data_IF_788417542606
#
_entry.id   IF_788417542606
#
_cell.length_a   1.000
_cell.length_b   1.000
_cell.length_c   1.000
_cell.angle_alpha   90.00
_cell.angle_beta   90.00
_cell.angle_gamma   90.00
#
_symmetry.space_group_name_H-M   'P 1'
#
loop_
_entity.id
_entity.type
_entity.pdbx_description
1 polymer ?
#
# COMPACT_ATOMS: atom_id res chain seq x y z
N UNK A 1 -2.65 25.95 41.42
CA UNK A 1 -2.81 24.71 40.91
C UNK A 1 -2.95 25.81 39.35
N UNK A 2 -1.58 25.78 38.08
CA UNK A 2 -2.10 25.82 36.81
C UNK A 2 -2.95 24.79 35.87
N UNK A 3 -3.85 25.30 35.33
CA UNK A 3 -4.83 24.05 34.21
C UNK A 3 -3.82 24.12 33.32
N UNK A 4 -3.25 22.93 32.91
CA UNK A 4 -2.69 22.55 31.42
C UNK A 4 -3.70 22.90 30.39
N UNK A 5 -3.73 23.99 30.09
CA UNK A 5 -4.25 24.49 28.12
C UNK A 5 -3.21 23.21 27.47
N UNK A 6 -4.06 21.81 27.29
CA UNK A 6 -3.76 21.30 25.86
C UNK A 6 -4.04 22.48 24.53
N UNK A 7 -2.91 22.72 23.90
CA UNK A 7 -3.12 23.27 22.64
C UNK A 7 -3.36 22.13 21.50
N UNK A 8 -4.30 21.97 21.39
CA UNK A 8 -4.46 21.43 20.16
C UNK A 8 -4.52 22.00 18.86
N UNK A 9 -2.69 21.52 18.41
CA UNK A 9 -2.00 22.03 16.99
C UNK A 9 -2.81 21.15 16.05
N UNK A 10 -3.46 22.00 15.30
CA UNK A 10 -4.10 21.94 13.70
C UNK A 10 -2.98 20.71 13.61
N UNK A 11 -3.55 19.52 12.94
CA UNK A 11 -3.20 18.58 12.47
C UNK A 11 -2.75 19.10 11.45
N UNK A 12 -1.43 19.18 10.64
CA UNK A 12 -1.14 19.47 9.52
C UNK A 12 -2.19 18.50 8.18
N UNK A 13 -2.26 18.69 6.86
CA UNK A 13 -3.01 17.95 6.52
C UNK A 13 -2.30 17.01 5.68
N UNK A 14 -2.47 15.82 5.60
CA UNK A 14 -1.96 14.76 5.05
C UNK A 14 -2.53 14.03 3.66
N UNK A 15 -2.10 13.53 2.81
CA UNK A 15 -2.59 12.84 2.06
C UNK A 15 -2.62 11.32 1.98
N UNK A 16 -3.64 10.71 1.25
CA UNK A 16 -3.59 9.40 1.69
C UNK A 16 -3.83 8.86 -0.34
N UNK A 17 -2.71 8.78 -1.19
CA UNK A 17 -3.05 7.92 -2.28
C UNK A 17 -2.83 6.84 -2.85
N UNK A 18 -3.39 6.40 -3.98
CA UNK A 18 -4.05 5.05 -4.73
C UNK A 18 -3.47 5.93 -6.30
N UNK A 19 -3.27 4.20 -6.98
CA UNK A 19 -3.15 4.12 -8.28
C UNK A 19 -4.06 3.32 -9.22
N UNK A 20 -4.98 3.58 -9.81
CA UNK A 20 -5.78 3.01 -10.91
C UNK A 20 -5.49 3.12 -12.11
N UNK A 21 -5.13 2.23 -13.27
CA UNK A 21 -4.91 2.17 -14.66
C UNK A 21 -5.57 0.82 -15.32
N UNK A 22 -5.71 1.29 -16.28
CA UNK A 22 -6.48 0.11 -17.22
C UNK A 22 -7.49 -0.73 -16.76
N UNK A 23 -7.83 -1.26 -17.40
CA UNK A 23 -9.26 -2.32 -16.73
C UNK A 23 -9.16 -3.61 -15.29
N UNK A 24 -7.78 -3.60 -14.87
CA UNK A 24 -7.65 -4.32 -13.98
C UNK A 24 -8.13 -4.55 -12.98
N UNK A 25 -8.51 -2.92 -12.45
CA UNK A 25 -9.24 -2.59 -10.96
C UNK A 25 -10.27 -1.81 -11.21
N UNK A 26 -11.83 -2.14 -11.16
CA UNK A 26 -12.75 -1.23 -11.77
C UNK A 26 -12.69 0.08 -10.63
N UNK A 27 -13.74 0.94 -10.95
CA UNK A 27 -13.58 2.29 -10.41
C UNK A 27 -13.87 1.83 -8.82
N UNK A 28 -14.88 0.95 -8.50
CA UNK A 28 -15.09 0.79 -7.24
C UNK A 28 -14.64 0.49 -6.04
N UNK A 29 -13.14 -0.16 -6.94
CA UNK A 29 -12.23 -0.33 -5.58
C UNK A 29 -11.61 0.84 -5.40
N UNK A 30 -11.14 2.12 -6.16
CA UNK A 30 -11.15 2.97 -5.41
C UNK A 30 -11.79 3.87 -4.44
N UNK A 31 -13.30 3.80 -4.70
CA UNK A 31 -13.79 4.12 -4.13
C UNK A 31 -14.25 3.33 -2.39
N UNK A 32 -13.95 1.86 -2.82
CA UNK A 32 -14.05 1.33 -1.19
C UNK A 32 -12.71 1.63 -0.81
N UNK A 33 -11.34 1.99 -1.15
CA UNK A 33 -10.37 2.40 -0.68
C UNK A 33 -10.36 3.75 -0.03
N UNK A 34 -11.24 4.91 -0.57
CA UNK A 34 -11.47 5.92 -0.11
C UNK A 34 -12.26 6.09 0.79
N UNK A 35 -13.72 5.24 1.29
CA UNK A 35 -14.42 5.18 2.19
C UNK A 35 -14.10 4.18 3.37
N UNK A 36 -12.99 3.33 3.07
CA UNK A 36 -12.49 2.76 4.26
C UNK A 36 -11.15 3.89 5.15
N UNK A 37 -10.33 4.83 4.17
CA UNK A 37 -9.84 5.90 4.66
C UNK A 37 -10.52 6.90 5.47
N UNK A 38 -11.35 7.08 4.90
CA UNK A 38 -12.72 7.92 5.62
C UNK A 38 -12.92 7.51 6.82
N UNK A 39 -13.21 6.26 6.91
CA UNK A 39 -13.68 5.95 8.18
C UNK A 39 -12.43 5.54 9.43
N UNK A 40 -11.10 5.53 8.65
CA UNK A 40 -9.96 5.10 9.82
C UNK A 40 -8.99 5.99 9.94
N UNK A 41 -8.83 7.42 8.92
CA UNK A 41 -8.30 8.03 9.09
C UNK A 41 -9.15 9.18 10.30
N UNK A 42 -8.47 9.64 11.35
CA UNK A 42 -9.50 10.78 12.33
C UNK A 42 -8.82 12.25 11.74
N UNK A 43 -7.87 12.31 11.01
CA UNK A 43 -6.76 13.29 10.68
C UNK A 43 -7.34 14.01 9.25
N UNK A 44 -7.52 15.68 9.47
CA UNK A 44 -7.61 16.12 7.70
C UNK A 44 -6.62 15.79 6.75
N UNK A 45 -7.22 15.20 5.52
CA UNK A 45 -6.41 14.39 4.43
C UNK A 45 -7.13 14.80 3.05
N UNK A 46 -6.47 14.60 2.20
CA UNK A 46 -6.85 14.59 0.73
C UNK A 46 -6.79 12.85 0.39
N UNK A 47 -7.66 12.56 -0.44
CA UNK A 47 -7.86 11.62 -1.09
C UNK A 47 -7.73 11.40 -2.77
N UNK A 48 -6.14 11.09 -3.11
CA UNK A 48 -6.15 11.07 -3.91
C UNK A 48 -5.59 10.10 -5.12
N UNK A 49 -6.48 9.68 -6.30
CA UNK A 49 -6.12 8.39 -7.20
C UNK A 49 -5.64 8.98 -8.52
N UNK A 50 -4.26 8.14 -8.72
CA UNK A 50 -3.64 8.67 -9.99
C UNK A 50 -4.36 7.59 -10.87
N UNK A 51 -4.96 8.22 -12.08
CA UNK A 51 -5.51 7.38 -12.99
C UNK A 51 -5.46 7.78 -14.63
N UNK A 52 -5.52 6.53 -15.32
CA UNK A 52 -5.89 7.13 -16.84
C UNK A 52 -7.12 7.40 -17.03
N UNK A 53 -8.28 6.92 -16.27
CA UNK A 53 -9.33 7.46 -16.81
C UNK A 53 -10.64 7.56 -15.13
N UNK A 54 -11.17 8.36 -14.84
CA UNK A 54 -11.55 8.73 -13.66
C UNK A 54 -13.26 8.58 -14.00
N UNK A 55 -13.37 8.33 -14.83
CA UNK A 55 -14.62 7.57 -15.34
C UNK A 55 -15.52 6.57 -13.65
N UNK A 56 -16.41 6.30 -13.04
CA UNK A 56 -17.26 5.83 -11.63
C UNK A 56 -16.52 6.20 -10.64
N UNK A 57 -15.59 7.00 -10.79
CA UNK A 57 -15.23 7.59 -9.20
C UNK A 57 -16.40 8.34 -8.15
N UNK A 58 -15.48 8.02 -7.06
CA UNK A 58 -16.85 8.87 -6.21
C UNK A 58 -16.41 10.64 -6.28
N UNK A 59 -17.34 11.68 -5.90
CA UNK A 59 -17.30 12.96 -5.96
C UNK A 59 -16.32 13.51 -4.92
N UNK A 60 -16.04 12.80 -4.25
CA UNK A 60 -15.00 12.96 -2.80
C UNK A 60 -13.50 12.49 -3.20
N UNK A 61 -13.07 12.02 -4.42
CA UNK A 61 -12.12 11.52 -4.85
C UNK A 61 -11.29 12.34 -5.36
N UNK A 62 -10.84 13.16 -5.07
CA UNK A 62 -9.66 13.98 -5.85
C UNK A 62 -8.72 12.67 -6.92
N UNK A 63 -8.61 13.58 -8.17
CA UNK A 63 -8.00 12.48 -9.21
C UNK A 63 -6.93 13.43 -9.92
N UNK A 64 -5.54 12.91 -10.37
CA UNK A 64 -4.71 13.42 -11.20
C UNK A 64 -4.48 12.69 -12.44
N UNK A 65 -4.00 12.84 -13.49
CA UNK A 65 -3.34 12.09 -14.88
C UNK A 65 -2.72 10.75 -13.96
N UNK A 66 -2.36 9.85 -14.43
CA UNK A 66 -0.67 9.13 -14.13
C UNK A 66 0.59 9.94 -14.55
N UNK A 67 1.32 10.01 -13.37
CA UNK A 67 2.81 10.29 -13.85
C UNK A 67 2.98 9.60 -14.63
N UNK A 68 3.95 10.16 -15.17
CA UNK A 68 4.93 8.71 -15.93
C UNK A 68 6.44 8.09 -15.40
N UNK A 69 6.29 7.08 -15.45
CA UNK A 69 7.84 6.24 -15.18
C UNK A 69 8.63 5.97 -15.77
N UNK A 70 8.48 7.04 -16.81
CA UNK A 70 9.34 6.98 -17.98
C UNK A 70 9.13 5.36 -18.97
N UNK A 71 10.77 4.65 -19.47
CA UNK A 71 10.48 3.47 -19.84
C UNK A 71 9.91 2.60 -19.51
N UNK A 72 9.15 2.24 -18.23
CA UNK A 72 8.34 1.65 -17.21
C UNK A 72 6.83 1.91 -17.63
N UNK A 73 6.41 3.36 -18.50
CA UNK A 73 4.93 2.83 -18.84
C UNK A 73 4.83 2.23 -19.85
N UNK A 74 5.34 1.54 -20.99
CA UNK A 74 5.31 0.41 -21.69
C UNK A 74 5.37 -1.02 -21.23
N UNK A 75 4.86 -1.08 -19.75
CA UNK A 75 5.24 -2.40 -18.62
C UNK A 75 4.03 -2.47 -17.86
N UNK A 76 2.67 -3.27 -18.02
CA UNK A 76 1.70 -3.52 -16.58
C UNK A 76 2.40 -4.75 -15.72
N UNK A 77 3.06 -5.13 -15.90
CA UNK A 77 3.85 -5.97 -15.01
C UNK A 77 5.01 -5.34 -14.03
N UNK A 78 5.00 -6.74 -12.78
CA UNK A 78 6.40 -5.85 -12.07
C UNK A 78 6.29 -4.65 -10.98
N UNK A 79 4.82 -3.56 -11.10
CA UNK A 79 4.05 -3.08 -10.39
C UNK A 79 5.07 -1.86 -11.10
N UNK A 80 6.21 -1.71 -11.78
CA UNK A 80 7.04 -0.39 -12.49
C UNK A 80 6.62 0.59 -12.65
N UNK A 81 5.33 1.10 -13.05
CA UNK A 81 4.84 2.17 -12.54
C UNK A 81 4.41 3.00 -11.43
N UNK A 82 4.61 2.21 -10.27
CA UNK A 82 4.36 2.53 -8.84
C UNK A 82 5.44 3.68 -8.72
N UNK A 83 6.60 3.42 -9.42
CA UNK A 83 8.07 4.14 -9.74
C UNK A 83 7.39 5.88 -9.57
N UNK A 84 6.70 6.08 -10.39
CA UNK A 84 6.09 7.39 -10.56
C UNK A 84 5.39 8.10 -9.92
N UNK A 85 5.32 7.60 -8.76
CA UNK A 85 4.90 7.89 -6.92
C UNK A 85 6.25 9.08 -6.83
N UNK A 86 7.28 8.43 -6.95
CA UNK A 86 8.31 9.39 -6.63
C UNK A 86 9.07 10.56 -7.85
N UNK A 87 7.88 10.81 -8.31
CA UNK A 87 8.17 12.33 -9.65
C UNK A 87 8.18 13.71 -8.52
N UNK A 88 9.11 13.93 -9.28
CA UNK A 88 9.03 15.43 -8.64
C UNK A 88 8.06 16.61 -8.23
N UNK A 89 6.89 16.02 -9.05
CA UNK A 89 5.54 16.89 -8.25
C UNK A 89 4.44 15.33 -8.83
N UNK A 90 3.56 15.40 -7.64
CA UNK A 90 2.52 15.10 -7.77
C UNK A 90 1.02 15.19 -7.63
N UNK A 91 0.81 15.91 -9.02
CA UNK A 91 -0.06 17.21 -9.20
C UNK A 91 0.57 18.15 -8.30
N UNK A 92 -0.69 18.75 -7.05
CA UNK A 92 0.20 19.85 -6.22
C UNK A 92 0.17 19.08 -4.94
N UNK A 93 0.29 18.16 -4.37
CA UNK A 93 0.13 17.20 -3.39
C UNK A 93 1.99 18.22 -2.70
N UNK A 94 1.63 18.35 -1.18
CA UNK A 94 3.07 18.09 -0.66
C UNK A 94 2.33 17.58 0.93
N UNK A 95 3.75 17.67 1.41
CA UNK A 95 3.84 16.85 2.79
C UNK A 95 3.48 15.37 2.63
N UNK A 96 3.28 14.82 4.19
CA UNK A 96 2.94 13.80 4.12
C UNK A 96 1.94 12.49 3.27
N UNK A 97 2.83 11.97 2.72
CA UNK A 97 1.56 11.00 1.57
C UNK A 97 1.96 9.49 2.10
N UNK A 98 0.72 8.66 2.30
CA UNK A 98 0.26 7.12 2.34
C UNK A 98 0.10 6.67 1.28
N UNK A 99 0.51 5.97 0.71
CA UNK A 99 0.63 5.34 -1.15
C UNK A 99 -0.05 3.69 -0.22
N UNK A 100 -1.71 3.39 -1.04
CA UNK A 100 -2.17 2.54 -0.67
C UNK A 100 -2.46 1.52 -2.26
N UNK A 101 -2.37 0.05 -2.27
CA UNK A 101 -2.33 -0.16 -3.11
C UNK A 101 -3.99 -0.55 -3.34
N UNK A 102 -4.30 -0.95 -4.28
CA UNK A 102 -5.54 -1.28 -4.10
C UNK A 102 -7.03 -2.74 -3.60
N UNK A 103 -5.30 -3.04 -3.51
CA UNK A 103 -6.20 -4.77 -2.87
C UNK A 103 -5.76 -5.00 -1.68
N UNK A 104 -6.29 -4.18 -0.72
CA UNK A 104 -5.73 -3.57 0.94
C UNK A 104 -7.48 -3.85 1.44
N UNK A 105 -7.76 -4.41 2.92
CA UNK A 105 -8.53 -3.79 3.26
C UNK A 105 -8.16 -3.24 4.96
N UNK A 106 -8.58 -1.35 5.10
CA UNK A 106 -8.40 -1.43 6.28
C UNK A 106 -9.23 -1.70 7.40
N UNK A 107 -8.89 -2.07 8.29
CA UNK A 107 -9.38 -2.75 9.39
C UNK A 107 -9.20 -1.48 10.93
N UNK A 108 -8.58 -0.86 11.01
CA UNK A 108 -7.99 -0.22 12.12
C UNK A 108 -7.38 1.15 12.04
N UNK A 109 -7.03 2.00 12.83
CA UNK A 109 -6.51 3.46 12.59
C UNK A 109 -5.57 3.53 11.51
N UNK A 110 -5.77 4.54 11.09
CA UNK A 110 -4.38 4.99 10.29
C UNK A 110 -3.41 6.18 10.60
N UNK A 111 -4.28 7.11 11.69
CA UNK A 111 -3.32 8.10 12.35
C UNK A 111 -2.07 7.72 12.65
N UNK A 112 -1.81 6.43 12.93
CA UNK A 112 -0.43 6.30 13.31
C UNK A 112 0.71 5.79 12.23
N UNK A 113 0.39 5.45 10.85
CA UNK A 113 1.12 6.00 9.79
C UNK A 113 1.52 6.97 9.38
N UNK A 114 0.85 8.08 9.71
CA UNK A 114 1.71 9.60 10.09
C UNK A 114 2.56 9.68 11.04
N UNK A 115 2.10 8.99 12.40
CA UNK A 115 3.09 9.75 13.54
C UNK A 115 4.17 8.38 13.71
N UNK A 116 3.93 7.65 13.12
CA UNK A 116 5.58 6.46 13.31
C UNK A 116 6.67 7.14 12.61
N UNK A 117 7.54 7.64 13.57
CA UNK A 117 8.77 7.45 12.56
C UNK A 117 8.65 8.67 11.55
N UNK A 118 8.04 9.88 11.84
CA UNK A 118 7.77 11.34 10.91
C UNK A 118 8.45 11.75 10.27
N UNK A 119 8.60 11.76 8.73
CA UNK A 119 9.14 12.10 8.28
C UNK A 119 10.09 11.29 6.94
N UNK A 120 10.31 9.77 7.67
CA UNK A 120 10.78 8.56 7.05
C UNK A 120 9.72 8.09 6.21
N UNK A 121 10.77 7.35 5.05
CA UNK A 121 10.05 6.54 4.19
C UNK A 121 10.24 5.28 4.76
N UNK A 122 8.92 4.71 4.89
CA UNK A 122 8.12 3.46 5.94
C UNK A 122 7.89 2.50 4.58
N UNK A 123 7.67 1.47 5.22
CA UNK A 123 7.73 0.43 4.05
C UNK A 123 6.84 -0.97 4.71
N UNK A 124 6.36 -1.82 4.59
CA UNK A 124 6.26 -3.15 5.06
C UNK A 124 7.34 -3.82 5.25
N UNK A 125 7.78 -4.86 5.59
CA UNK A 125 8.54 -5.57 5.64
C UNK A 125 8.32 -6.95 4.69
N UNK A 126 8.83 -7.48 3.45
CA UNK A 126 8.26 -8.53 2.66
C UNK A 126 7.39 -9.83 3.47
N UNK A 127 6.99 -10.18 2.81
CA UNK A 127 6.29 -11.11 3.45
C UNK A 127 7.05 -12.73 3.06
N UNK A 128 7.61 -12.23 2.21
CA UNK A 128 8.18 -13.90 1.86
C UNK A 128 9.34 -14.55 3.05
N UNK A 129 9.04 -15.41 3.80
CA UNK A 129 9.69 -16.02 4.34
C UNK A 129 11.58 -16.57 4.07
N UNK A 130 12.00 -16.68 2.78
CA UNK A 130 13.28 -16.57 2.64
C UNK A 130 13.83 -15.88 1.54
N UNK A 131 14.80 -15.35 1.60
CA UNK A 131 15.06 -14.92 0.31
C UNK A 131 17.01 -15.20 -0.01
N UNK A 132 16.80 -15.96 -0.72
CA UNK A 132 17.84 -16.34 -1.39
C UNK A 132 19.09 -15.21 -2.00
N UNK A 133 19.28 -14.07 -2.02
CA UNK A 133 20.28 -12.83 -2.29
C UNK A 133 21.05 -12.42 -1.16
N UNK A 134 20.25 -12.73 0.08
CA UNK A 134 20.78 -11.56 1.04
C UNK A 134 20.16 -10.42 1.16
N UNK A 135 18.87 -10.45 0.22
CA UNK A 135 18.29 -8.94 0.49
C UNK A 135 17.11 -9.19 1.09
N UNK A 136 17.31 -9.56 2.54
CA UNK A 136 16.06 -9.70 3.90
C UNK A 136 15.73 -8.26 3.97
N UNK A 137 16.43 -7.22 3.91
CA UNK A 137 16.10 -5.84 3.87
C UNK A 137 14.39 -4.95 3.02
N UNK A 138 14.33 -6.30 1.49
CA UNK A 138 13.52 -6.00 0.88
C UNK A 138 12.34 -5.79 1.43
N UNK A 139 11.08 -4.73 0.97
CA UNK A 139 10.02 -4.28 1.81
C UNK A 139 8.90 -4.80 0.52
N UNK A 140 7.41 -4.77 1.03
CA UNK A 140 6.10 -4.56 0.33
C UNK A 140 6.28 -3.39 0.32
N UNK A 141 5.08 -3.02 -1.13
CA UNK A 141 4.89 -1.32 -1.09
C UNK A 141 3.33 -1.31 -1.42
N UNK A 142 2.88 -2.18 -0.59
CA UNK A 142 1.77 -2.12 -0.96
C UNK A 142 0.93 -0.77 -0.13
N UNK A 143 1.76 -0.80 1.54
CA UNK A 143 1.81 0.17 2.58
C UNK A 143 2.56 1.11 2.01
N UNK A 144 3.48 2.19 1.59
CA UNK A 144 4.19 2.74 1.88
C UNK A 144 3.75 4.64 2.12
N UNK A 145 5.09 5.04 3.58
CA UNK A 145 4.73 6.64 3.04
C UNK A 145 5.97 7.09 2.54
N UNK A 146 6.11 8.39 2.33
CA UNK A 146 6.92 9.37 2.02
C UNK A 146 6.46 10.47 2.01
N UNK A 147 7.09 11.61 1.66
CA UNK A 147 7.38 13.19 1.42
C UNK A 147 6.76 13.36 0.08
N UNK A 148 5.42 13.66 -0.46
CA UNK A 148 5.43 14.22 -2.18
C UNK A 148 6.32 15.05 -2.44
N UNK A 149 7.24 15.09 -3.09
CA UNK A 149 8.57 15.46 -4.17
C UNK A 149 9.93 15.38 -3.20
N UNK A 150 10.12 14.61 -2.58
CA UNK A 150 11.17 14.39 -1.31
C UNK A 150 12.25 13.52 -1.88
N UNK A 151 12.01 12.80 -2.67
CA UNK A 151 12.83 11.51 -2.94
C UNK A 151 12.85 11.51 -5.03
N UNK A 152 12.63 12.34 -6.04
CA UNK A 152 12.96 12.33 -7.26
C UNK A 152 14.16 11.43 -8.28
N UNK A 153 15.28 11.45 -7.26
CA UNK A 153 16.28 10.35 -7.70
C UNK A 153 16.01 9.15 -7.91
N UNK A 154 15.05 8.81 -6.96
CA UNK A 154 14.60 7.45 -7.02
C UNK A 154 13.93 7.18 -8.86
N UNK A 155 13.45 7.82 -9.35
CA UNK A 155 12.79 7.77 -10.25
C UNK A 155 13.79 8.13 -11.61
N UNK A 156 14.48 9.13 -11.37
CA UNK A 156 15.62 9.52 -12.26
C UNK A 156 16.51 8.24 -12.29
N UNK A 157 17.26 7.83 -11.30
CA UNK A 157 18.00 6.58 -11.37
C UNK A 157 17.45 5.81 -12.46
N UNK A 158 16.01 5.27 -11.72
CA UNK A 158 15.59 4.24 -12.20
C UNK A 158 15.06 4.41 -13.72
N UNK A 159 15.02 5.61 -14.48
CA UNK A 159 14.69 6.17 -15.81
C UNK A 159 15.54 5.92 -16.51
N UNK A 160 16.91 6.41 -15.87
CA UNK A 160 18.21 6.13 -17.01
C UNK A 160 18.89 4.62 -16.82
N UNK A 161 18.65 4.52 -15.97
CA UNK A 161 19.11 3.24 -16.12
C UNK A 161 18.30 1.88 -16.13
N UNK A 162 16.99 1.98 -16.63
CA UNK A 162 15.93 1.01 -16.60
C UNK A 162 15.79 -0.68 -16.91
N UNK A 163 17.03 -0.65 -18.05
CA UNK A 163 17.43 -1.78 -18.59
C UNK A 163 18.39 -2.70 -17.54
N UNK A 164 19.36 -2.46 -17.26
CA UNK A 164 20.14 -2.49 -16.29
C UNK A 164 19.56 -2.83 -15.10
N UNK A 165 18.43 -2.13 -14.81
CA UNK A 165 17.90 -2.31 -13.15
C UNK A 165 16.99 -3.48 -13.40
N UNK A 166 15.97 -3.99 -14.11
CA UNK A 166 15.10 -4.93 -14.63
C UNK A 166 15.72 -6.25 -14.88
N UNK A 167 17.08 -6.51 -15.01
CA UNK A 167 17.99 -7.47 -15.17
C UNK A 167 18.36 -7.87 -13.74
N UNK A 168 18.43 -6.96 -12.61
CA UNK A 168 19.16 -7.12 -11.86
C UNK A 168 18.04 -7.14 -10.63
N UNK A 169 17.24 -6.87 -10.32
CA UNK A 169 15.70 -6.86 -9.72
C UNK A 169 14.53 -7.23 -10.45
N UNK A 170 13.72 -8.11 -9.46
CA UNK A 170 12.39 -8.89 -9.93
C UNK A 170 11.40 -7.64 -10.33
N UNK A 171 11.22 -6.78 -9.58
CA UNK A 171 10.06 -5.99 -9.49
C UNK A 171 10.12 -4.39 -8.52
N UNK A 172 9.19 -3.15 -8.63
CA UNK A 172 9.60 -2.10 -8.56
C UNK A 172 9.82 -2.19 -6.58
N UNK A 173 9.41 -2.76 -6.07
CA UNK A 173 9.44 -3.05 -4.60
C UNK A 173 10.70 -3.63 -4.25
N UNK A 174 11.71 -4.52 -4.90
CA UNK A 174 13.27 -4.74 -4.68
C UNK A 174 13.77 -3.29 -5.03
N UNK A 175 13.59 -2.61 -5.79
CA UNK A 175 14.77 -1.50 -6.80
C UNK A 175 14.50 -0.72 -5.61
N UNK A 176 13.28 0.11 -4.71
CA UNK A 176 12.75 0.75 -3.96
C UNK A 176 13.74 0.46 -2.80
N UNK A 177 13.71 -0.64 -2.09
CA UNK A 177 14.14 -1.18 -0.98
C UNK A 177 15.57 -0.80 -0.77
N UNK A 178 16.54 -1.47 -2.28
CA UNK A 178 17.57 -1.38 -2.38
C UNK A 178 18.06 -0.31 -2.42
N UNK A 179 17.66 0.96 -3.25
CA UNK A 179 17.69 2.24 -3.25
C UNK A 179 17.72 3.12 -2.16
N UNK A 180 16.73 3.09 -0.97
CA UNK A 180 16.79 3.45 0.42
C UNK A 180 17.76 2.98 1.18
N UNK A 181 18.11 1.34 0.72
CA UNK A 181 18.85 0.67 1.93
C UNK A 181 20.03 1.01 1.71
N UNK A 182 20.57 1.13 0.29
CA UNK A 182 21.99 1.79 0.37
C UNK A 182 22.14 3.01 0.91
N UNK A 183 21.18 3.86 1.24
CA UNK A 183 21.15 5.14 1.95
C UNK A 183 21.06 5.41 3.41
N UNK A 184 20.44 4.29 3.88
CA UNK A 184 20.30 4.21 4.92
C UNK A 184 19.10 5.08 5.57
N UNK A 185 18.26 4.71 4.70
CA UNK A 185 16.64 5.62 5.20
C UNK A 185 15.79 4.43 4.98
N UNK A 186 15.71 3.56 4.55
CA UNK A 186 14.47 2.23 4.91
C UNK A 186 13.72 2.00 5.97
N UNK A 187 12.72 2.38 6.46
CA UNK A 187 11.82 2.09 7.67
C UNK A 187 10.78 0.87 7.49
N UNK A 188 10.85 0.13 8.34
CA UNK A 188 9.77 -0.53 8.42
C UNK A 188 8.45 -0.38 9.34
N UNK A 189 7.27 -0.23 9.13
CA UNK A 189 6.28 -0.71 10.05
C UNK A 189 6.31 -1.70 10.87
N UNK A 190 5.58 -1.27 12.13
CA UNK A 190 5.54 -2.64 13.07
C UNK A 190 5.02 -3.62 12.27
N UNK A 191 5.49 -4.97 12.39
CA UNK A 191 4.85 -6.16 11.59
C UNK A 191 3.41 -6.60 12.22
N UNK A 192 3.06 -6.06 12.86
CA UNK A 192 1.15 -6.67 12.74
C UNK A 192 0.49 -5.76 12.39
N UNK A 193 0.75 -4.50 12.13
CA UNK A 193 -0.02 -3.55 11.07
C UNK A 193 -0.71 -3.50 10.10
N UNK A 194 0.50 -4.55 8.94
CA UNK A 194 0.17 -4.81 7.96
C UNK A 194 0.37 -6.38 7.52
N UNK A 195 -0.99 -6.97 8.56
CA UNK A 195 -0.52 -8.57 8.07
C UNK A 195 -0.90 -9.16 6.48
N UNK A 196 -0.51 -10.03 6.21
CA UNK A 196 -0.71 -10.20 4.97
C UNK A 196 -1.84 -11.28 4.54
N UNK A 197 -2.94 -11.53 4.29
CA UNK A 197 -4.07 -12.39 4.22
C UNK A 197 -3.86 -13.45 4.16
N UNK A 198 -3.13 -13.93 2.68
CA UNK A 198 -3.35 -15.23 2.94
C UNK A 198 -1.81 -16.03 3.79
N UNK A 199 -1.28 -15.06 4.56
CA UNK A 199 0.21 -15.80 5.11
C UNK A 199 -0.57 -15.39 6.80
N UNK A 200 -1.10 -14.44 7.31
CA UNK A 200 -1.18 -14.34 8.47
C UNK A 200 -2.50 -14.05 8.89
N UNK A 201 -4.24 -14.61 8.23
CA UNK A 201 -5.04 -14.64 8.06
C UNK A 201 -5.48 -15.82 8.55
N UNK A 202 -5.11 -16.81 7.47
CA UNK A 202 -5.76 -17.89 7.10
C UNK A 202 -4.30 -18.58 7.54
N UNK A 203 -5.26 -20.01 7.88
CA UNK A 203 -4.65 -20.70 8.98
C UNK A 203 -3.66 -22.15 8.28
N UNK A 204 -2.83 -22.46 8.54
CA UNK A 204 -1.74 -23.31 7.98
C UNK A 204 -1.56 -24.51 8.04
N UNK A 205 -1.84 -25.05 6.39
CA UNK A 205 -1.90 -26.65 5.96
C UNK A 205 -3.68 -27.39 6.36
N UNK A 206 -3.37 -28.60 6.78
CA UNK A 206 -4.77 -28.87 6.86
C UNK A 206 -5.83 -28.00 7.70
N UNK A 207 -5.34 -27.37 8.82
CA UNK A 207 -6.08 -26.49 9.75
C UNK A 207 -7.00 -25.54 9.03
N UNK A 208 -6.50 -25.44 7.64
CA UNK A 208 -7.17 -24.22 6.74
C UNK A 208 -8.69 -24.57 6.87
N UNK A 209 -9.09 -25.89 6.48
CA UNK A 209 -10.21 -26.39 5.90
C UNK A 209 -11.63 -26.46 7.12
N UNK A 210 -11.39 -26.41 8.53
CA UNK A 210 -11.46 -26.37 9.57
C UNK A 210 -11.60 -25.09 9.98
N UNK A 211 -10.56 -23.48 9.84
CA UNK A 211 -11.59 -22.51 10.38
C UNK A 211 -10.93 -21.17 9.10
N UNK A 212 -11.93 -20.45 9.91
CA UNK A 212 -12.69 -19.11 8.80
C UNK A 212 -11.14 -18.02 9.23
N UNK A 213 -10.56 -17.49 8.12
CA UNK A 213 -9.95 -16.57 8.74
C UNK A 213 -9.67 -15.35 9.43
N UNK A 214 -8.99 -15.79 10.55
CA UNK A 214 -8.74 -14.92 11.25
C UNK A 214 -8.37 -13.74 11.23
N UNK A 215 -8.65 -12.60 12.06
CA UNK A 215 -7.97 -10.93 12.01
C UNK A 215 -6.97 -11.04 12.65
N UNK A 216 -5.44 -10.69 12.62
CA UNK A 216 -4.69 -10.66 13.37
C UNK A 216 -4.58 -9.51 14.62
N UNK A 217 -3.98 -9.86 15.70
CA UNK A 217 -4.30 -8.63 16.74
C UNK A 217 -3.35 -7.50 16.38
N UNK A 218 -3.53 -6.47 16.07
CA UNK A 218 -3.34 -5.42 16.49
C UNK A 218 -3.11 -4.63 14.63
N UNK A 219 -4.00 -5.81 13.74
CA UNK A 219 -3.72 -5.28 12.52
C UNK A 219 -4.81 -4.06 12.10
N UNK A 220 -3.87 -3.13 11.08
CA UNK A 220 -4.38 -2.13 10.92
C UNK A 220 -4.92 -2.24 9.21
N UNK A 221 -3.96 -2.64 8.95
CA UNK A 221 -4.52 -2.65 6.94
C UNK A 221 -3.64 -4.39 6.37
N UNK A 222 -4.87 -4.67 6.42
CA UNK A 222 -4.80 -6.63 5.50
C UNK A 222 -4.40 -6.30 4.27
N UNK A 223 -3.49 -7.05 3.53
CA UNK A 223 -2.70 -6.96 2.12
C UNK A 223 -3.11 -8.26 1.64
N UNK A 224 -3.94 -8.04 0.61
CA UNK A 224 -4.18 -8.56 -0.43
C UNK A 224 -3.08 -8.98 -1.97
N UNK A 225 -1.77 -10.01 -1.44
CA UNK A 225 -0.83 -9.22 -2.38
C UNK A 225 -1.66 -10.90 -3.58
N UNK A 226 -1.44 -10.64 -4.59
CA UNK A 226 -1.85 -11.87 -5.14
C UNK A 226 -3.23 -12.08 -5.30
N UNK A 227 -3.72 -13.24 -5.29
CA UNK A 227 -4.65 -13.98 -5.39
C UNK A 227 -4.45 -14.60 -3.26
N UNK A 228 -5.83 -14.57 -2.75
CA UNK A 228 -7.06 -14.14 -3.47
C UNK A 228 -7.29 -12.77 -3.92
N UNK A 229 -8.06 -12.09 -4.00
CA UNK A 229 -8.79 -10.74 -4.16
C UNK A 229 -9.96 -10.57 -3.27
N UNK A 230 -10.13 -9.53 -2.17
CA UNK A 230 -11.33 -9.44 -1.17
C UNK A 230 -12.67 -9.89 -1.28
N UNK A 231 -12.89 -9.52 -2.54
CA UNK A 231 -14.46 -10.61 -3.22
C UNK A 231 -14.49 -12.16 -3.27
N UNK A 232 -12.84 -12.60 -3.48
CA UNK A 232 -12.96 -13.77 -4.10
C UNK A 232 -12.70 -14.90 -1.78
N UNK A 233 -12.27 -13.99 -0.81
CA UNK A 233 -12.10 -14.07 0.68
C UNK A 233 -13.38 -14.27 0.97
N UNK A 234 -13.79 -13.28 0.86
CA UNK A 234 -15.82 -12.89 0.91
C UNK A 234 -16.53 -14.13 0.55
N UNK A 235 -16.26 -14.50 -0.32
CA UNK A 235 -16.90 -15.89 -1.19
C UNK A 235 -16.42 -17.35 -0.96
N UNK A 236 -15.06 -16.95 -0.23
CA UNK A 236 -14.69 -18.76 -0.32
C UNK A 236 -14.28 -19.22 -1.55
N UNK A 237 -14.07 -18.57 -2.31
CA UNK A 237 -14.11 -19.46 -3.72
C UNK A 237 -12.62 -19.73 -4.59
N UNK A 238 -11.53 -19.11 -3.95
CA UNK A 238 -10.25 -19.10 -3.99
C UNK A 238 -9.76 -19.92 -3.21
N UNK A 239 -8.50 -21.15 -3.53
CA UNK A 239 -7.58 -21.82 -2.65
C UNK A 239 -7.26 -22.59 -3.05
N UNK A 240 -5.80 -23.58 -2.93
CA UNK A 240 -5.07 -24.38 -3.23
C UNK A 240 -5.69 -25.81 -2.22
N UNK A 241 -5.16 -26.61 -2.73
CA UNK A 241 -5.95 -27.88 -2.20
C UNK A 241 -5.06 -28.85 -1.03
N UNK A 242 -4.17 -27.68 -0.93
CA UNK A 242 -3.23 -27.86 0.65
C UNK A 242 -4.02 -26.92 1.17
N UNK A 243 -4.17 -25.61 1.23
CA UNK A 243 -4.96 -24.77 1.76
C UNK A 243 -6.35 -24.34 1.32
N UNK A 244 -7.29 -24.32 1.54
CA UNK A 244 -8.33 -23.55 1.40
C UNK A 244 -8.62 -22.83 2.08
N UNK A 245 -9.13 -21.93 1.91
CA UNK A 245 -9.50 -20.13 2.07
C UNK A 245 -10.93 -20.40 2.14
N UNK A 246 -11.78 -20.47 3.76
CA UNK A 246 -13.36 -20.62 4.01
C UNK A 246 -14.04 -18.65 4.00
N UNK A 247 -15.18 -18.85 3.57
CA UNK A 247 -16.15 -17.62 3.62
C UNK A 247 -15.86 -16.68 4.44
N UNK A 248 -14.96 -15.70 4.51
CA UNK A 248 -14.18 -14.54 5.45
C UNK A 248 -15.60 -13.25 5.25
N UNK A 249 -16.38 -13.16 6.42
CA UNK A 249 -17.56 -12.55 5.93
C UNK A 249 -17.06 -11.09 6.89
N UNK A 250 -16.22 -11.06 8.02
CA UNK A 250 -15.41 -10.13 8.67
C UNK A 250 -14.87 -8.81 7.46
N UNK A 251 -14.32 -9.55 6.20
CA UNK A 251 -13.76 -8.64 5.33
C UNK A 251 -14.60 -7.89 5.15
N UNK A 252 -16.06 -8.43 4.86
CA UNK A 252 -16.93 -7.33 3.50
C UNK A 252 -17.63 -6.20 5.06
N UNK A 253 -17.47 -6.38 6.17
CA UNK A 253 -17.59 -5.67 7.59
C UNK A 253 -17.10 -4.15 7.52
N UNK A 254 -15.36 -4.63 6.77
CA UNK A 254 -14.69 -3.33 6.62
C UNK A 254 -14.05 -2.93 5.04
N UNK A 255 -14.63 -3.64 4.30
CA UNK A 255 -14.11 -3.36 2.80
C UNK A 255 -15.45 -2.61 2.31
N UNK A 256 -16.73 -2.03 2.33
CA UNK A 256 -17.46 -1.68 1.89
C UNK A 256 -17.77 -0.14 2.69
#
# INVERSE_FOLDING_TARGET
MPLLQRRVHARAMTNVICMKWGTKFPPLYVNRLHSMVKRHLARPHRFVCFTDDPAGLDPGVEHFPMPSAGPADAYAVHGWRKLAMFAPALGDLTGATLFLDLDVVIVGALDPFFDYQPGEVCIIRDYRPVRIRGDRFVGNTSVFRFNAGQHPQVLEEFTRDFDAIRRRVRNEQEYVSHWFHARRSLHYWPEEWCPSFKHDCVAWGPASYFSTPQLPQGARIVVFHGLPKPEDAIAGTRGKWYRRIRPTPWIAAHWH
#
